data_IF_335270918926
#
_entry.id   IF_335270918926
#
_cell.length_a   1.000
_cell.length_b   1.000
_cell.length_c   1.000
_cell.angle_alpha   90.00
_cell.angle_beta   90.00
_cell.angle_gamma   90.00
#
_symmetry.space_group_name_H-M   'P 1'
#
loop_
_entity.id
_entity.type
_entity.pdbx_description
1 polymer ?
#
# COMPACT_ATOMS: atom_id res chain seq x y z
N UNK A 1 -15.02 -0.74 -11.97
CA UNK A 1 -13.17 -0.39 -12.81
C UNK A 1 -12.26 -1.20 -12.34
N UNK A 2 -12.12 -1.78 -10.52
CA UNK A 2 -11.23 -2.24 -10.15
C UNK A 2 -10.40 -3.97 -10.14
N UNK A 3 -12.10 -4.40 -10.16
CA UNK A 3 -12.25 -5.82 -10.39
C UNK A 3 -10.89 -6.40 -11.67
N UNK A 4 -11.33 -5.32 -12.65
CA UNK A 4 -10.62 -5.78 -13.93
C UNK A 4 -9.30 -5.19 -13.44
N UNK A 5 -8.53 -4.63 -13.12
CA UNK A 5 -7.01 -4.56 -12.94
C UNK A 5 -6.79 -5.33 -11.78
N UNK A 6 -7.60 -5.88 -10.52
CA UNK A 6 -7.41 -6.83 -10.06
C UNK A 6 -7.29 -8.41 -10.26
N UNK A 7 -7.77 -8.38 -11.57
CA UNK A 7 -7.73 -9.21 -12.09
C UNK A 7 -8.92 -10.62 -11.71
N UNK A 8 -9.51 -10.17 -11.27
CA UNK A 8 -9.94 -11.09 -9.84
C UNK A 8 -9.28 -12.02 -8.37
N UNK A 9 -8.19 -11.51 -8.76
CA UNK A 9 -7.33 -12.53 -8.04
C UNK A 9 -6.56 -12.28 -6.66
N UNK A 10 -7.32 -11.17 -6.54
CA UNK A 10 -6.33 -9.94 -5.35
C UNK A 10 -7.73 -9.54 -4.84
N UNK A 11 -7.96 -9.62 -3.61
CA UNK A 11 -8.90 -8.76 -2.60
C UNK A 11 -8.60 -7.36 -2.70
N UNK A 12 -9.73 -7.02 -2.92
CA UNK A 12 -10.27 -5.16 -3.30
C UNK A 12 -11.20 -4.69 -1.44
N UNK A 13 -9.99 -3.74 -0.68
CA UNK A 13 -10.87 -3.71 0.64
C UNK A 13 -11.14 -2.20 0.24
N UNK A 14 -12.57 -1.72 0.72
CA UNK A 14 -13.16 -0.50 0.70
C UNK A 14 -12.51 0.03 2.03
N UNK A 15 -11.52 1.48 1.92
CA UNK A 15 -11.84 2.33 3.19
C UNK A 15 -12.66 3.39 3.66
N UNK A 16 -13.86 3.36 3.28
CA UNK A 16 -14.95 4.57 2.92
C UNK A 16 -14.33 5.57 4.11
N UNK A 17 -14.67 5.39 5.14
CA UNK A 17 -14.48 6.22 6.48
C UNK A 17 -13.18 6.98 6.18
N UNK A 18 -12.26 5.80 6.03
CA UNK A 18 -10.82 7.17 5.98
C UNK A 18 -9.86 5.92 7.27
N UNK A 19 -10.38 5.62 8.21
CA UNK A 19 -9.70 5.05 9.28
C UNK A 19 -8.49 3.85 9.19
N UNK A 20 -8.46 3.37 8.23
CA UNK A 20 -7.76 2.38 7.64
C UNK A 20 -6.08 3.57 7.47
N UNK A 21 -6.53 4.09 6.33
CA UNK A 21 -5.87 5.23 5.72
C UNK A 21 -5.21 6.25 7.23
N UNK A 22 -6.22 6.25 7.70
CA UNK A 22 -5.27 7.54 9.05
C UNK A 22 -4.48 6.56 9.74
N UNK A 23 -5.07 5.03 10.43
CA UNK A 23 -4.27 4.28 11.14
C UNK A 23 -3.06 4.55 10.93
N UNK A 24 -2.73 3.79 9.58
CA UNK A 24 -1.21 3.64 8.90
C UNK A 24 -0.98 5.14 8.26
N UNK A 25 -1.26 6.36 8.63
CA UNK A 25 -0.48 7.53 8.33
C UNK A 25 -0.59 7.64 6.92
N UNK A 26 -1.33 7.38 6.41
CA UNK A 26 -1.38 7.37 4.35
C UNK A 26 -1.76 9.17 4.96
N UNK A 27 -0.46 10.47 3.97
CA UNK A 27 -0.94 10.99 4.19
C UNK A 27 -2.19 11.28 2.53
N UNK A 28 -3.39 12.49 2.94
CA UNK A 28 -4.02 12.86 1.77
C UNK A 28 -3.45 14.27 1.35
N UNK A 29 -3.34 14.78 0.58
CA UNK A 29 -4.19 16.34 0.42
C UNK A 29 -5.62 16.40 0.08
N UNK A 30 -5.67 17.24 1.48
CA UNK A 30 -6.88 17.71 1.86
C UNK A 30 -7.50 18.47 1.20
N UNK A 31 -6.61 19.38 0.03
CA UNK A 31 -7.01 20.11 -0.88
C UNK A 31 -7.75 19.25 -2.13
N UNK A 32 -7.30 17.97 -2.42
CA UNK A 32 -7.56 17.35 -3.88
C UNK A 32 -8.47 16.40 -3.24
N UNK A 33 -8.67 15.81 -2.23
CA UNK A 33 -9.12 14.72 -2.03
C UNK A 33 -8.79 13.09 -2.48
N UNK A 34 -7.50 13.02 -2.63
CA UNK A 34 -6.79 11.93 -3.34
C UNK A 34 -5.34 11.84 -1.77
N UNK A 35 -5.49 10.23 -1.67
CA UNK A 35 -4.71 9.53 -1.05
C UNK A 35 -3.00 9.48 -1.84
N UNK A 36 -2.07 9.61 -0.81
CA UNK A 36 -0.98 9.57 -1.26
C UNK A 36 -0.71 8.10 -1.16
N UNK A 37 0.04 7.75 -2.37
CA UNK A 37 0.68 5.75 -2.67
C UNK A 37 1.34 5.71 -1.40
N UNK A 38 0.75 4.69 -0.90
CA UNK A 38 1.30 3.69 0.12
C UNK A 38 1.31 2.59 0.37
N UNK A 39 2.67 1.81 0.05
CA UNK A 39 2.69 0.36 0.36
C UNK A 39 2.93 -0.25 1.50
N UNK A 40 2.50 -1.27 2.38
CA UNK A 40 3.41 -2.12 3.19
C UNK A 40 3.34 -3.45 2.58
N UNK A 41 4.59 -3.94 3.67
CA UNK A 41 4.66 -5.37 3.20
C UNK A 41 4.48 -6.43 5.01
N UNK A 42 3.86 -6.78 5.19
CA UNK A 42 3.62 -7.58 6.09
C UNK A 42 4.05 -8.65 6.48
N UNK A 43 4.45 -9.40 7.32
CA UNK A 43 4.76 -11.15 7.68
C UNK A 43 3.60 -11.39 8.01
N UNK A 44 4.04 -13.10 8.48
CA UNK A 44 2.62 -13.93 8.49
C UNK A 44 1.87 -13.50 9.99
N UNK A 45 2.97 -13.03 10.72
CA UNK A 45 2.71 -12.50 12.21
C UNK A 45 1.45 -10.76 12.04
N UNK A 46 1.69 -10.33 10.89
CA UNK A 46 0.82 -9.56 10.74
C UNK A 46 1.59 -8.41 11.16
N UNK A 47 3.25 -8.22 11.40
CA UNK A 47 3.76 -7.06 11.55
C UNK A 47 4.19 -6.63 10.34
N UNK A 48 4.25 -5.36 10.33
CA UNK A 48 4.59 -4.32 9.28
C UNK A 48 6.49 -4.54 9.37
N UNK A 49 6.72 -5.15 8.30
CA UNK A 49 8.52 -5.73 7.87
C UNK A 49 9.08 -4.21 6.72
N UNK A 50 7.71 -3.70 6.07
CA UNK A 50 8.44 -2.57 4.89
C UNK A 50 7.19 -1.28 5.28
N UNK A 51 7.46 -0.35 4.91
CA UNK A 51 6.22 0.65 4.81
C UNK A 51 7.07 1.89 3.60
N UNK A 52 6.65 1.91 3.11
CA UNK A 52 6.69 3.26 2.05
C UNK A 52 5.45 4.05 1.73
N UNK A 53 5.87 5.40 1.97
CA UNK A 53 4.84 6.27 1.55
C UNK A 53 5.50 7.41 0.74
N UNK A 54 5.15 7.48 -0.32
CA UNK A 54 5.14 8.15 -1.20
C UNK A 54 5.50 10.08 -1.60
N UNK A 55 6.64 10.29 -2.04
CA UNK A 55 6.73 12.11 -1.78
C UNK A 55 5.38 12.81 -3.04
N UNK A 56 5.12 11.52 -3.94
CA UNK A 56 4.29 12.62 -5.35
C UNK A 56 3.69 11.11 -5.93
N UNK A 57 2.42 11.97 -6.72
CA UNK A 57 1.26 10.78 -7.01
C UNK A 57 2.06 9.96 -8.21
N UNK A 58 3.04 9.87 -8.66
CA UNK A 58 4.31 9.21 -9.02
C UNK A 58 5.19 8.32 -8.57
N UNK A 59 5.39 8.95 -7.76
CA UNK A 59 6.47 8.46 -6.18
C UNK A 59 5.70 6.61 -5.81
N UNK A 60 6.35 5.67 -6.24
CA UNK A 60 5.90 4.50 -6.20
C UNK A 60 7.30 3.55 -6.14
N UNK A 61 7.08 2.26 -5.38
CA UNK A 61 8.70 2.09 -5.23
C UNK A 61 8.92 1.13 -6.44
N UNK A 62 10.07 0.81 -7.00
CA UNK A 62 10.38 -0.38 -8.13
C UNK A 62 9.62 -1.74 -7.63
N UNK A 63 9.38 -2.66 -8.28
CA UNK A 63 9.25 -4.35 -8.21
C UNK A 63 9.79 -5.05 -7.52
N UNK A 64 11.78 -4.26 -8.20
CA UNK A 64 12.60 -5.37 -7.45
C UNK A 64 13.12 -5.33 -6.15
N UNK A 65 13.12 -4.42 -6.00
CA UNK A 65 13.04 -3.36 -4.77
C UNK A 65 11.94 -4.16 -3.60
N UNK A 66 10.79 -4.08 -4.15
CA UNK A 66 9.94 -4.74 -2.99
C UNK A 66 9.98 -6.45 -3.37
N UNK A 67 10.72 -7.24 -4.30
CA UNK A 67 10.61 -8.58 -4.32
C UNK A 67 11.89 -9.29 -3.15
N UNK A 68 13.21 -7.99 -3.54
CA UNK A 68 14.28 -8.15 -2.23
C UNK A 68 13.74 -8.00 -1.07
N UNK A 69 12.94 -7.32 -0.69
CA UNK A 69 12.14 -7.06 0.72
C UNK A 69 11.62 -8.68 1.10
N UNK A 70 10.18 -8.86 0.20
CA UNK A 70 9.27 -10.25 0.21
C UNK A 70 10.35 -11.42 0.58
N UNK A 71 11.54 -11.80 -0.13
CA UNK A 71 12.61 -12.88 -0.07
C UNK A 71 13.36 -12.79 0.76
N UNK A 72 13.38 -11.98 2.02
CA UNK A 72 13.89 -11.16 3.41
C UNK A 72 12.97 -12.53 4.30
N UNK A 73 11.73 -12.27 3.84
CA UNK A 73 10.75 -12.51 5.06
C UNK A 73 10.51 -14.08 5.04
N UNK A 74 10.97 -15.00 3.80
CA UNK A 74 10.59 -16.34 3.60
C UNK A 74 11.93 -17.28 4.51
N UNK A 75 12.76 -16.94 4.77
CA UNK A 75 13.78 -17.14 5.49
C UNK A 75 13.58 -17.19 7.34
#
# INVERSE_FOLDING_TARGET
MENKYARNVYPIFYDEPGEVSEMLKQESKVFKKNRMPALLILDSKNVIQYAYYGDSMKDIPENDDLFEIIQKLDN
#
